data_IF_840652876517
#
_entry.id   IF_840652876517
#
_cell.length_a   1.000
_cell.length_b   1.000
_cell.length_c   1.000
_cell.angle_alpha   90.00
_cell.angle_beta   90.00
_cell.angle_gamma   90.00
#
_symmetry.space_group_name_H-M   'P 1'
#
loop_
_entity.id
_entity.type
_entity.pdbx_description
1 polymer ?
#
# COMPACT_ATOMS: atom_id res chain seq x y z
N UNK A 1 32.99 -24.23 -60.88
CA UNK A 1 32.72 -22.56 -60.52
C UNK A 1 32.31 -22.97 -59.12
N UNK A 2 32.22 -23.04 -58.26
CA UNK A 2 31.75 -23.21 -56.50
C UNK A 2 31.09 -21.98 -56.00
N UNK A 3 29.80 -22.25 -56.13
CA UNK A 3 29.25 -21.10 -55.66
C UNK A 3 29.12 -20.99 -54.00
N UNK A 4 29.84 -19.83 -53.11
CA UNK A 4 30.17 -19.95 -51.46
C UNK A 4 28.40 -19.16 -51.07
N UNK A 5 28.58 -20.15 -50.20
CA UNK A 5 27.72 -19.20 -49.48
C UNK A 5 28.32 -18.85 -48.04
N UNK A 6 27.58 -17.94 -48.10
CA UNK A 6 27.45 -17.24 -46.35
C UNK A 6 27.67 -15.58 -46.22
N UNK A 7 27.06 -14.69 -45.52
CA UNK A 7 25.86 -14.96 -44.30
C UNK A 7 25.85 -13.54 -44.11
N UNK A 8 24.58 -13.37 -44.01
CA UNK A 8 23.91 -11.88 -43.41
C UNK A 8 24.42 -11.67 -42.02
N UNK A 9 25.40 -11.32 -41.64
CA UNK A 9 25.23 -10.77 -40.00
C UNK A 9 23.98 -10.08 -39.91
N UNK A 10 22.59 -10.26 -39.18
CA UNK A 10 21.66 -9.89 -38.64
C UNK A 10 22.25 -9.62 -37.34
N UNK A 11 22.58 -7.91 -37.16
CA UNK A 11 22.51 -7.67 -35.68
C UNK A 11 21.50 -7.30 -35.04
N UNK A 12 20.57 -8.01 -34.02
CA UNK A 12 19.42 -7.64 -33.83
C UNK A 12 20.11 -6.99 -32.39
N UNK A 13 19.14 -5.75 -32.57
CA UNK A 13 19.20 -4.48 -30.89
C UNK A 13 18.84 -5.28 -29.99
N UNK A 14 19.45 -6.04 -29.00
CA UNK A 14 19.25 -5.99 -27.69
C UNK A 14 18.79 -5.15 -27.21
N UNK A 15 17.37 -5.20 -26.70
CA UNK A 15 16.21 -4.21 -25.76
C UNK A 15 17.24 -4.56 -24.60
N UNK A 16 18.06 -3.89 -23.94
CA UNK A 16 18.33 -3.38 -22.49
C UNK A 16 17.16 -2.67 -22.21
N UNK A 17 16.10 -3.43 -21.43
CA UNK A 17 15.42 -2.85 -20.62
C UNK A 17 15.98 -2.98 -18.56
N UNK A 18 16.39 -1.66 -18.96
CA UNK A 18 16.80 -1.52 -17.85
C UNK A 18 15.36 -1.26 -16.89
N UNK A 19 15.21 -2.26 -16.11
CA UNK A 19 14.31 -2.26 -15.23
C UNK A 19 15.15 -1.07 -13.77
N UNK A 20 14.31 0.28 -13.97
CA UNK A 20 14.77 0.90 -13.02
C UNK A 20 14.24 0.68 -11.37
N UNK A 21 15.63 -0.12 -10.87
CA UNK A 21 15.47 -0.24 -9.23
C UNK A 21 15.89 0.94 -8.62
N UNK A 22 15.01 1.48 -8.56
CA UNK A 22 14.73 2.73 -7.84
C UNK A 22 15.16 2.40 -6.26
N UNK A 23 16.22 2.37 -5.95
CA UNK A 23 16.68 2.22 -4.24
C UNK A 23 16.85 3.96 -4.09
N UNK A 24 15.69 4.06 -3.76
CA UNK A 24 15.41 5.23 -2.53
C UNK A 24 16.25 4.96 -1.18
N UNK A 25 17.20 5.79 -0.70
CA UNK A 25 18.00 5.07 0.80
C UNK A 25 17.31 6.41 1.76
N UNK A 26 15.79 6.83 1.32
CA UNK A 26 15.16 7.72 2.26
C UNK A 26 14.83 7.27 3.47
N UNK A 27 15.51 6.85 4.64
CA UNK A 27 15.24 5.76 5.59
C UNK A 27 13.93 7.35 6.26
N UNK A 28 12.86 6.59 5.83
CA UNK A 28 11.67 7.34 6.25
C UNK A 28 11.15 6.78 8.22
N UNK A 29 10.47 7.63 9.02
CA UNK A 29 10.22 7.07 10.09
C UNK A 29 10.07 5.53 10.22
N UNK A 30 10.12 4.79 10.52
CA UNK A 30 9.60 3.78 10.79
C UNK A 30 8.13 2.98 10.87
N UNK A 31 7.89 3.99 12.04
CA UNK A 31 6.28 3.67 12.55
C UNK A 31 5.79 4.12 10.76
N UNK A 32 6.19 5.03 10.52
CA UNK A 32 5.26 5.62 9.00
C UNK A 32 5.79 4.65 7.73
N UNK A 33 6.21 4.21 7.54
CA UNK A 33 6.75 2.63 6.85
C UNK A 33 5.67 1.55 7.10
N UNK A 34 5.67 1.56 8.13
CA UNK A 34 4.99 0.50 8.87
C UNK A 34 3.44 0.60 8.80
N UNK A 35 3.26 2.14 7.94
CA UNK A 35 1.32 2.51 8.02
C UNK A 35 1.66 2.11 6.25
N UNK A 36 2.10 2.26 5.35
CA UNK A 36 2.23 1.99 3.88
C UNK A 36 0.90 1.86 3.90
N UNK A 37 0.58 0.65 3.69
CA UNK A 37 -0.98 -0.04 3.44
C UNK A 37 -2.01 0.93 3.73
N UNK A 38 -2.07 1.51 4.66
CA UNK A 38 -3.30 2.38 5.54
C UNK A 38 -3.26 3.65 5.06
N UNK A 39 -2.07 4.32 4.66
CA UNK A 39 -1.89 5.24 3.97
C UNK A 39 -2.56 5.48 2.59
N UNK A 40 -2.06 4.73 1.59
CA UNK A 40 -2.83 4.13 0.51
C UNK A 40 -4.18 3.76 0.21
N UNK A 41 -4.72 3.08 1.91
CA UNK A 41 -6.08 2.87 2.06
C UNK A 41 -7.28 4.00 2.12
N UNK A 42 -6.69 4.85 3.16
CA UNK A 42 -7.28 6.02 3.74
C UNK A 42 -7.01 7.00 1.94
N UNK A 43 -6.41 7.06 0.96
CA UNK A 43 -6.43 7.50 -0.27
C UNK A 43 -7.20 7.01 -1.30
N UNK A 44 -7.03 5.29 -1.04
CA UNK A 44 -7.97 4.44 -2.21
C UNK A 44 -9.53 5.06 -1.39
N UNK A 45 -9.52 4.97 -0.63
CA UNK A 45 -11.36 4.84 -0.05
C UNK A 45 -12.06 5.97 -0.25
N UNK A 46 -10.70 7.22 0.07
CA UNK A 46 -11.41 8.47 -0.27
C UNK A 46 -11.47 8.66 -1.69
N UNK A 47 -10.71 8.25 -3.15
CA UNK A 47 -10.91 8.04 -4.25
C UNK A 47 -12.29 7.40 -4.52
N UNK A 48 -12.34 6.24 -3.99
CA UNK A 48 -14.05 5.26 -4.35
C UNK A 48 -14.81 6.24 -3.62
N UNK A 49 -15.02 7.19 -3.10
CA UNK A 49 -16.02 7.97 -2.21
C UNK A 49 -16.63 7.18 -0.77
N UNK A 50 -16.15 6.46 -0.09
CA UNK A 50 -15.95 5.88 1.28
C UNK A 50 -15.27 6.19 2.48
N UNK A 51 -14.73 7.32 1.96
CA UNK A 51 -14.24 8.14 3.00
C UNK A 51 -14.59 9.41 2.60
N UNK A 52 -15.60 10.14 3.77
CA UNK A 52 -15.77 11.78 3.49
C UNK A 52 -14.79 12.67 3.45
N UNK A 53 -14.75 13.81 3.05
CA UNK A 53 -14.51 14.99 2.62
C UNK A 53 -14.14 15.49 4.54
N UNK A 54 -15.54 14.88 5.30
CA UNK A 54 -15.40 15.74 6.80
C UNK A 54 -14.25 14.84 7.37
N UNK A 55 -14.08 13.77 7.46
CA UNK A 55 -13.38 12.30 8.04
C UNK A 55 -11.77 12.65 7.67
N UNK A 56 -11.58 12.55 5.72
CA UNK A 56 -10.52 12.87 5.81
C UNK A 56 -9.36 13.37 6.35
N UNK A 57 -8.99 14.64 6.53
CA UNK A 57 -8.27 15.58 7.27
C UNK A 57 -8.37 14.96 8.78
N UNK A 58 -9.15 14.92 9.81
CA UNK A 58 -8.94 14.09 10.91
C UNK A 58 -8.37 12.52 11.05
N UNK A 59 -8.55 11.67 10.24
CA UNK A 59 -8.14 11.08 10.04
C UNK A 59 -6.63 10.65 9.55
N UNK A 60 -6.45 11.84 8.56
CA UNK A 60 -4.91 11.80 8.01
C UNK A 60 -4.05 12.36 9.67
N UNK A 61 -4.69 13.46 10.01
CA UNK A 61 -4.17 14.35 11.33
C UNK A 61 -3.58 13.32 12.36
N UNK A 62 -4.61 12.15 12.32
CA UNK A 62 -4.93 11.27 13.73
C UNK A 62 -3.53 10.06 13.15
N UNK A 63 -3.15 9.70 11.76
CA UNK A 63 -1.89 9.52 11.34
C UNK A 63 -0.65 9.60 11.29
N UNK A 64 -0.48 11.05 11.12
CA UNK A 64 0.27 11.59 11.65
C UNK A 64 0.68 11.90 12.56
N UNK A 65 -0.17 11.70 13.74
CA UNK A 65 0.05 12.14 15.18
C UNK A 65 1.10 10.87 15.91
N UNK A 66 -0.14 9.76 15.02
CA UNK A 66 -0.04 8.25 15.90
C UNK A 66 1.63 7.90 14.97
N UNK A 67 2.23 8.05 13.68
CA UNK A 67 3.95 8.12 13.74
C UNK A 67 4.09 9.21 14.12
N UNK A 68 4.01 9.79 14.85
CA UNK A 68 5.03 11.06 15.54
C UNK A 68 5.92 11.88 14.24
N UNK A 69 5.02 11.84 12.91
CA UNK A 69 5.87 12.95 12.32
C UNK A 69 5.01 14.27 11.70
N UNK A 70 5.28 14.81 10.91
CA UNK A 70 4.33 15.97 10.31
C UNK A 70 4.04 15.85 9.17
N UNK A 71 2.82 16.61 8.68
CA UNK A 71 2.40 16.61 7.51
C UNK A 71 3.29 16.90 6.32
N UNK A 72 4.57 17.61 6.17
CA UNK A 72 5.37 17.03 5.42
C UNK A 72 6.19 15.73 4.98
N UNK A 73 6.39 15.28 5.99
CA UNK A 73 7.20 13.68 6.18
C UNK A 73 5.97 12.72 5.57
N UNK A 74 4.98 12.73 5.88
CA UNK A 74 3.97 12.25 5.37
C UNK A 74 3.89 12.34 4.25
N UNK A 75 3.92 13.62 3.49
CA UNK A 75 3.87 13.80 2.20
C UNK A 75 4.49 13.51 1.55
N UNK A 76 6.14 13.68 2.07
CA UNK A 76 7.51 13.25 1.03
C UNK A 76 7.34 12.07 1.31
N UNK A 77 6.82 11.02 2.68
CA UNK A 77 6.64 9.14 1.79
C UNK A 77 5.72 9.17 1.11
N UNK A 78 4.84 9.49 0.79
CA UNK A 78 3.43 9.18 -0.12
C UNK A 78 4.58 9.44 -1.43
N UNK A 79 4.92 10.66 -1.47
CA UNK A 79 5.27 10.95 -2.89
C UNK A 79 6.28 9.73 -3.60
N UNK A 80 7.11 9.72 -2.65
CA UNK A 80 8.60 8.57 -2.84
C UNK A 80 8.57 7.57 -3.05
N UNK A 81 7.43 7.17 -1.73
CA UNK A 81 7.60 5.36 -1.73
C UNK A 81 6.04 4.93 -2.01
N UNK A 82 5.08 5.20 -1.94
CA UNK A 82 3.94 4.68 -2.32
C UNK A 82 3.13 5.10 -3.21
N UNK A 83 3.35 6.57 -3.50
CA UNK A 83 2.74 7.44 -4.91
C UNK A 83 2.46 6.57 -6.07
N UNK A 84 3.69 6.23 -6.78
CA UNK A 84 3.31 4.89 -7.97
C UNK A 84 2.40 4.12 -8.00
N UNK A 85 1.95 3.36 -6.50
CA UNK A 85 1.64 2.25 -6.37
C UNK A 85 -0.09 2.36 -6.12
N UNK A 86 -0.21 3.67 -5.49
CA UNK A 86 -1.60 4.17 -4.93
C UNK A 86 -2.20 4.94 -6.43
N UNK A 87 -1.33 5.19 -7.19
CA UNK A 87 -1.71 5.70 -8.49
C UNK A 87 -2.16 4.55 -9.53
N UNK A 88 -1.61 3.29 -9.46
CA UNK A 88 -1.37 2.28 -9.65
C UNK A 88 -3.25 1.98 -9.96
N UNK A 89 -3.01 1.38 -8.51
CA UNK A 89 -4.62 0.97 -8.02
C UNK A 89 -5.65 1.86 -8.30
N UNK A 90 -5.43 3.17 -8.08
CA UNK A 90 -6.66 4.07 -8.09
C UNK A 90 -6.31 4.40 -9.24
N UNK A 91 -6.05 3.83 -10.59
CA UNK A 91 -6.40 4.16 -11.89
C UNK A 91 -6.77 2.95 -12.53
N UNK A 92 -6.92 1.75 -11.95
CA UNK A 92 -7.72 0.26 -12.31
C UNK A 92 -9.05 -0.29 -11.50
N UNK A 93 -10.15 0.03 -11.85
CA UNK A 93 -11.48 -0.41 -11.28
C UNK A 93 -11.44 -1.44 -10.77
N UNK A 94 -10.91 -2.65 -11.05
CA UNK A 94 -10.95 -3.57 -10.79
C UNK A 94 -10.34 -3.92 -9.51
N UNK A 95 -9.20 -3.57 -9.54
CA UNK A 95 -7.27 -3.00 -8.04
C UNK A 95 -8.43 -2.08 -7.07
N UNK A 96 -9.30 -1.07 -7.42
CA UNK A 96 -9.85 -0.29 -6.84
C UNK A 96 -11.10 -0.98 -5.93
N UNK A 97 -11.71 -1.63 -6.58
CA UNK A 97 -12.63 -2.24 -6.12
C UNK A 97 -12.10 -3.52 -4.83
N UNK A 98 -11.25 -3.60 -4.98
CA UNK A 98 -10.52 -4.57 -3.86
C UNK A 98 -10.68 -3.58 -2.18
N UNK A 99 -10.63 -2.47 -2.34
CA UNK A 99 -10.98 -1.58 -1.29
C UNK A 99 -12.55 -1.29 -0.95
N UNK A 100 -13.25 -2.48 -0.72
CA UNK A 100 -14.37 -2.45 0.11
C UNK A 100 -15.09 -1.48 0.90
N UNK A 101 -16.24 -1.19 0.72
CA UNK A 101 -16.82 0.45 1.39
C UNK A 101 -16.64 -0.01 3.13
N UNK A 102 -16.99 -1.65 3.53
CA UNK A 102 -16.93 -2.41 4.63
C UNK A 102 -15.33 -1.82 5.57
N UNK A 103 -14.35 -2.92 4.35
CA UNK A 103 -12.69 -2.11 4.68
C UNK A 103 -12.26 -0.78 4.77
N UNK A 104 -13.26 -0.09 4.15
CA UNK A 104 -12.71 1.35 4.34
C UNK A 104 -13.77 2.73 5.64
N UNK A 105 -14.66 1.72 6.11
CA UNK A 105 -15.53 2.20 6.87
C UNK A 105 -14.77 1.50 8.25
N UNK A 106 -14.20 0.91 8.28
CA UNK A 106 -13.08 -0.31 9.56
C UNK A 106 -12.06 0.85 9.53
N UNK A 107 -11.45 0.84 8.11
CA UNK A 107 -10.24 1.92 8.17
C UNK A 107 -10.06 3.20 8.68
N UNK A 108 -11.22 3.76 8.07
CA UNK A 108 -11.90 5.14 9.05
C UNK A 108 -12.17 5.30 10.23
N UNK A 109 -12.35 4.24 10.93
CA UNK A 109 -13.08 3.96 12.26
C UNK A 109 -11.47 4.04 13.01
N UNK A 110 -10.56 3.37 12.71
CA UNK A 110 -9.47 2.97 13.39
C UNK A 110 -9.12 4.81 13.47
N UNK A 111 -8.93 5.49 12.62
CA UNK A 111 -7.64 6.43 12.26
C UNK A 111 -8.45 7.98 12.50
N UNK A 112 -9.97 7.76 12.78
CA UNK A 112 -10.86 9.02 13.54
C UNK A 112 -11.00 8.83 15.49
N UNK A 113 -10.64 7.41 15.88
CA UNK A 113 -10.93 7.29 17.20
C UNK A 113 -9.45 6.67 17.18
N UNK A 114 -8.38 7.64 18.31
CA UNK A 114 -7.60 6.84 18.52
C UNK A 114 -7.39 5.48 19.50
N UNK A 115 -8.24 5.42 20.21
CA UNK A 115 -8.47 4.23 21.03
C UNK A 115 -8.51 3.11 20.24
N UNK A 116 -9.27 3.48 18.67
CA UNK A 116 -9.62 2.10 17.76
C UNK A 116 -7.83 1.88 17.29
N UNK A 117 -6.77 2.48 17.39
CA UNK A 117 -5.24 2.25 16.31
C UNK A 117 -5.05 1.09 16.72
N UNK A 118 -4.84 1.53 18.37
CA UNK A 118 -4.03 -0.02 19.04
C UNK A 118 -4.43 -1.06 18.64
N UNK A 119 -6.03 -1.22 18.82
CA UNK A 119 -6.90 -2.58 18.23
C UNK A 119 -6.24 -2.68 16.89
N UNK A 120 -6.55 -1.86 16.24
CA UNK A 120 -6.07 -1.84 14.47
C UNK A 120 -4.71 -2.57 14.42
N UNK A 121 -3.88 -1.96 14.88
CA UNK A 121 -2.29 -2.48 14.83
C UNK A 121 -2.78 -3.54 15.77
N UNK A 122 -2.74 -4.15 16.92
CA UNK A 122 -3.19 -5.72 17.10
C UNK A 122 -3.22 -6.89 16.73
N UNK A 123 -4.75 -6.65 15.13
CA UNK A 123 -5.38 -7.45 14.08
C UNK A 123 -4.41 -7.06 13.07
N UNK A 124 -3.41 -6.82 12.81
CA UNK A 124 -1.89 -6.83 11.97
C UNK A 124 -0.95 -7.14 12.63
N UNK A 125 -0.77 -7.48 14.02
CA UNK A 125 0.60 -7.83 14.34
C UNK A 125 0.39 -8.88 15.62
N UNK A 126 -0.88 -9.47 15.39
CA UNK A 126 -1.16 -10.74 17.04
C UNK A 126 -0.79 -12.62 15.83
N UNK A 127 0.81 -12.54 15.95
CA UNK A 127 0.78 -14.02 16.01
C UNK A 127 1.68 -14.58 17.11
N UNK A 128 0.49 -14.70 17.80
CA UNK A 128 0.82 -15.59 19.17
C UNK A 128 -0.37 -15.93 19.60
N UNK A 129 -0.48 -17.06 20.25
CA UNK A 129 -2.32 -17.80 20.74
C UNK A 129 -2.21 -17.42 21.74
N UNK A 130 -3.46 -16.56 22.35
CA UNK A 130 -4.29 -17.35 23.23
C UNK A 130 -5.49 -16.76 23.20
N UNK A 131 -7.22 -17.22 23.10
CA UNK A 131 -8.36 -17.08 22.99
C UNK A 131 -8.55 -15.80 23.88
N UNK A 132 -9.01 -14.60 23.68
CA UNK A 132 -10.76 -14.36 24.27
C UNK A 132 -11.22 -13.21 22.98
N UNK A 133 -12.51 -13.78 22.67
CA UNK A 133 -13.65 -12.83 22.06
C UNK A 133 -13.42 -11.25 21.82
N UNK A 134 -12.66 -11.10 20.74
CA UNK A 134 -13.38 -10.11 19.43
C UNK A 134 -12.89 -10.23 18.20
N UNK A 135 -13.27 -10.50 17.45
CA UNK A 135 -13.20 -10.38 15.85
C UNK A 135 -11.39 -10.40 15.27
N UNK A 136 -10.59 -11.64 15.88
CA UNK A 136 -9.59 -11.90 15.27
C UNK A 136 -9.74 -12.26 13.70
N UNK A 137 -9.08 -11.50 12.41
CA UNK A 137 -9.08 -11.64 11.53
C UNK A 137 -8.37 -12.78 11.43
N UNK A 138 -9.21 -13.49 10.68
CA UNK A 138 -8.90 -15.14 10.03
C UNK A 138 -7.65 -15.22 9.21
N UNK A 139 -6.39 -16.05 9.84
CA UNK A 139 -5.30 -16.26 8.66
C UNK A 139 -5.59 -16.10 6.97
N UNK A 140 -7.09 -16.34 6.87
CA UNK A 140 -7.64 -16.49 5.46
C UNK A 140 -8.00 -15.32 4.98
N UNK A 141 -8.83 -14.44 5.98
CA UNK A 141 -8.76 -13.05 5.31
C UNK A 141 -7.40 -12.17 5.09
N UNK A 142 -6.52 -12.68 6.10
CA UNK A 142 -5.46 -11.94 5.71
C UNK A 142 -4.75 -12.40 4.44
N UNK A 143 -4.47 -13.29 4.37
CA UNK A 143 -3.88 -14.17 3.04
C UNK A 143 -5.17 -13.72 1.43
N UNK A 144 -6.10 -13.69 1.88
CA UNK A 144 -7.21 -12.97 0.78
C UNK A 144 -6.54 -11.43 0.44
N UNK A 145 -6.18 -11.06 1.80
CA UNK A 145 -6.07 -9.21 1.68
C UNK A 145 -4.16 -9.27 0.77
N UNK A 146 -3.49 -10.46 0.89
CA UNK A 146 -2.65 -10.13 0.63
C UNK A 146 -2.58 -10.78 -1.09
N UNK A 147 -3.33 -11.50 -2.10
CA UNK A 147 -3.96 -12.31 -2.97
C UNK A 147 -5.07 -11.12 -3.75
N UNK A 148 -5.55 -10.08 -2.85
CA UNK A 148 -6.14 -9.41 -3.67
C UNK A 148 -5.64 -7.91 -3.23
N UNK A 149 -4.13 -7.95 -3.27
CA UNK A 149 -3.45 -6.74 -3.78
C UNK A 149 -3.81 -5.74 -2.46
N UNK A 150 -4.18 -5.75 -1.22
CA UNK A 150 -5.11 -4.64 -0.05
C UNK A 150 -3.27 -4.70 0.81
N UNK A 151 -2.41 -5.94 0.56
CA UNK A 151 -1.33 -5.12 1.77
C UNK A 151 0.05 -5.81 0.78
N UNK A 152 0.19 -4.54 0.62
CA UNK A 152 2.05 -4.05 -0.17
C UNK A 152 3.03 -5.02 0.46
N UNK A 153 3.50 -5.41 0.02
CA UNK A 153 4.92 -6.15 -0.12
C UNK A 153 5.84 -5.22 -0.07
N UNK A 154 6.38 -4.33 1.33
CA UNK A 154 7.29 -3.67 1.30
C UNK A 154 8.29 -4.51 1.49
N UNK A 155 8.99 -4.20 0.51
CA UNK A 155 10.86 -5.05 0.56
C UNK A 155 11.97 -4.18 0.78
#
# INVERSE_FOLDING_TARGET
MLIGLAGALLLSPSFATAAEHNHNHNHFNPVLEALGNDIIGLTVCYRNGYLSEQDQEPAFQNLINYAGVDGQELGMYYMNSLGAEAEKIMSDEQDRALWTKDYCEELTTAYLYPHHLIRWQHKNHDHDGHAHNHADISPEVLQQDIERGRLLRIE
#
